data_IF_780790101878
#
_entry.id   IF_780790101878
#
_cell.length_a   1.000
_cell.length_b   1.000
_cell.length_c   1.000
_cell.angle_alpha   90.00
_cell.angle_beta   90.00
_cell.angle_gamma   90.00
#
_symmetry.space_group_name_H-M   'P 1'
#
loop_
_entity.id
_entity.type
_entity.pdbx_description
1 polymer ?
#
# COMPACT_ATOMS: atom_id res chain seq x y z
N UNK A 1 33.19 -11.49 16.00
CA UNK A 1 32.72 -11.96 14.83
C UNK A 1 31.56 -12.04 15.13
N UNK A 2 30.39 -10.77 14.51
CA UNK A 2 28.97 -10.80 15.08
C UNK A 2 28.25 -11.43 14.05
N UNK A 3 27.06 -11.89 14.39
CA UNK A 3 25.82 -12.95 14.19
C UNK A 3 25.24 -12.12 12.74
N UNK A 4 25.13 -12.30 11.50
CA UNK A 4 24.75 -11.63 10.09
C UNK A 4 22.81 -11.61 9.98
N UNK A 5 22.47 -12.69 11.08
CA UNK A 5 20.56 -12.23 10.94
C UNK A 5 20.42 -11.34 12.18
N UNK A 6 20.07 -10.07 11.59
CA UNK A 6 19.22 -9.02 12.38
C UNK A 6 17.85 -9.98 12.68
N UNK A 7 17.81 -9.57 14.17
CA UNK A 7 16.86 -10.38 14.86
C UNK A 7 14.89 -9.65 14.41
N UNK A 8 14.85 -10.44 13.61
CA UNK A 8 13.41 -9.83 13.21
C UNK A 8 12.84 -9.76 14.25
N UNK A 9 12.45 -9.24 15.08
CA UNK A 9 11.49 -8.48 16.30
C UNK A 9 9.97 -9.50 15.62
N UNK A 10 9.70 -10.43 16.63
CA UNK A 10 8.41 -11.18 16.82
C UNK A 10 7.46 -10.71 16.33
N UNK A 11 7.34 -9.35 16.74
CA UNK A 11 6.75 -8.29 17.31
C UNK A 11 6.49 -7.23 16.09
N UNK A 12 7.28 -6.75 15.01
CA UNK A 12 7.63 -6.44 14.04
C UNK A 12 8.14 -6.26 13.01
N UNK A 13 7.56 -7.73 12.05
CA UNK A 13 7.98 -8.70 11.08
C UNK A 13 9.05 -7.73 10.13
N UNK A 14 8.66 -6.51 9.81
CA UNK A 14 8.84 -5.44 7.97
C UNK A 14 10.00 -4.45 9.12
N UNK A 15 10.52 -4.63 10.47
CA UNK A 15 11.40 -3.57 11.03
C UNK A 15 12.44 -3.99 10.35
N UNK A 16 13.71 -2.70 10.14
CA UNK A 16 14.68 -2.96 9.14
C UNK A 16 14.69 -3.14 7.92
N UNK A 17 13.56 -3.41 7.23
CA UNK A 17 13.36 -3.45 5.78
C UNK A 17 13.80 -2.26 5.41
N UNK A 18 14.05 -2.67 3.93
CA UNK A 18 14.60 -1.25 3.17
C UNK A 18 13.61 -0.48 2.62
N UNK A 19 13.69 0.68 2.46
CA UNK A 19 12.90 1.49 1.83
C UNK A 19 13.63 1.84 0.01
N UNK A 20 13.39 1.22 -0.77
CA UNK A 20 14.15 1.53 -2.07
C UNK A 20 13.20 2.60 -2.32
N UNK A 21 14.51 3.52 -3.65
CA UNK A 21 13.49 4.84 -4.07
C UNK A 21 14.09 5.11 -5.45
N UNK A 22 13.21 5.57 -5.91
CA UNK A 22 13.75 6.04 -7.77
C UNK A 22 13.07 7.61 -8.31
N UNK A 23 13.63 8.27 -9.10
CA UNK A 23 12.81 9.07 -10.04
C UNK A 23 13.28 10.74 -9.34
N UNK A 24 12.64 11.78 -8.65
CA UNK A 24 13.23 13.01 -8.50
C UNK A 24 13.75 12.91 -6.89
N UNK A 25 15.22 13.10 -6.84
CA UNK A 25 15.50 13.49 -5.50
C UNK A 25 14.58 14.42 -4.56
N UNK A 26 15.06 14.20 -3.27
CA UNK A 26 13.51 14.66 -2.20
C UNK A 26 13.26 16.37 -2.09
N UNK A 27 15.09 17.07 -2.39
CA UNK A 27 14.92 18.23 -3.04
C UNK A 27 14.32 18.66 -3.78
N UNK A 28 13.79 18.19 -5.11
CA UNK A 28 13.34 18.20 -6.02
C UNK A 28 11.66 18.21 -6.45
N UNK A 29 11.21 17.07 -5.11
CA UNK A 29 10.49 16.36 -5.43
C UNK A 29 8.90 17.05 -5.50
N UNK A 30 8.19 17.36 -6.27
CA UNK A 30 6.77 17.81 -6.30
C UNK A 30 5.70 17.40 -5.77
N UNK A 31 6.27 15.95 -5.98
CA UNK A 31 5.23 14.72 -5.81
C UNK A 31 5.66 13.37 -5.27
N UNK A 32 4.85 12.38 -4.59
CA UNK A 32 5.31 10.93 -4.49
C UNK A 32 4.68 10.13 -4.80
N UNK A 33 5.28 8.78 -4.91
CA UNK A 33 4.16 7.28 -5.57
C UNK A 33 4.83 6.27 -4.60
N UNK A 34 4.18 5.99 -3.84
CA UNK A 34 4.73 4.79 -2.46
C UNK A 34 4.04 3.40 -3.30
N UNK A 35 4.79 2.95 -3.71
CA UNK A 35 4.44 1.54 -4.78
C UNK A 35 4.86 0.34 -3.68
N UNK A 36 3.70 -0.94 -3.60
CA UNK A 36 3.73 -1.73 -2.96
C UNK A 36 3.23 -3.29 -3.82
N UNK A 37 4.16 -3.70 -4.06
CA UNK A 37 4.28 -5.01 -4.64
C UNK A 37 3.84 -6.26 -4.11
N UNK A 38 2.84 -7.18 -5.21
CA UNK A 38 2.57 -8.20 -4.68
C UNK A 38 3.39 -9.28 -4.05
N UNK A 39 2.65 -10.44 -3.08
CA UNK A 39 3.38 -11.67 -2.79
C UNK A 39 4.41 -12.42 -3.82
N UNK A 40 5.56 -12.59 -2.94
CA UNK A 40 6.69 -13.28 -3.59
C UNK A 40 7.37 -12.54 -4.71
N UNK A 41 7.26 -11.13 -4.92
CA UNK A 41 8.36 -9.96 -5.56
C UNK A 41 8.85 -8.95 -4.47
N UNK A 42 9.44 -7.98 -5.27
CA UNK A 42 10.59 -7.07 -4.28
C UNK A 42 9.86 -5.77 -4.55
N UNK A 43 10.95 -4.75 -3.83
CA UNK A 43 10.20 -3.53 -3.93
C UNK A 43 11.30 -2.95 -4.99
N UNK A 44 12.36 -3.56 -5.44
CA UNK A 44 13.38 -3.02 -7.22
C UNK A 44 12.36 -3.49 -8.13
N UNK A 45 11.81 -4.73 -7.77
CA UNK A 45 11.07 -5.07 -9.44
C UNK A 45 9.69 -4.26 -9.48
N UNK A 46 9.00 -3.71 -8.47
CA UNK A 46 8.01 -2.65 -8.90
C UNK A 46 8.37 -1.63 -9.30
N UNK A 47 9.53 -0.66 -8.76
CA UNK A 47 10.21 0.26 -9.32
C UNK A 47 10.47 0.20 -10.64
N UNK A 48 10.72 -1.06 -11.40
CA UNK A 48 10.51 -1.25 -12.42
C UNK A 48 9.30 -0.63 -13.17
N UNK A 49 8.22 -0.58 -12.88
CA UNK A 49 6.97 -0.23 -13.38
C UNK A 49 7.57 1.52 -13.83
N UNK A 50 8.02 1.69 -13.13
CA UNK A 50 8.12 3.57 -13.70
C UNK A 50 8.62 4.23 -14.60
N UNK A 51 9.11 2.83 -15.71
CA UNK A 51 9.74 3.10 -16.81
C UNK A 51 8.71 4.00 -17.77
N UNK A 52 7.19 3.24 -17.24
CA UNK A 52 5.94 3.17 -18.27
C UNK A 52 5.17 4.66 -17.87
N UNK A 53 5.36 5.54 -16.94
CA UNK A 53 4.92 6.14 -16.09
C UNK A 53 5.61 7.16 -15.46
N UNK A 54 6.97 7.93 -15.68
CA UNK A 54 7.74 8.34 -15.17
C UNK A 54 7.53 9.85 -15.57
N UNK A 55 7.54 10.27 -14.46
CA UNK A 55 7.08 12.02 -14.38
C UNK A 55 8.31 12.61 -13.88
N UNK A 56 8.88 13.59 -14.30
CA UNK A 56 9.80 14.62 -13.55
C UNK A 56 9.80 15.34 -12.33
N UNK A 57 9.87 15.39 -11.22
CA UNK A 57 9.79 15.95 -9.95
C UNK A 57 8.94 14.96 -9.22
N UNK A 58 8.64 13.64 -9.36
CA UNK A 58 7.97 12.85 -8.84
C UNK A 58 9.35 12.11 -8.39
N UNK A 59 9.35 11.20 -6.45
CA UNK A 59 10.05 10.99 -6.18
C UNK A 59 9.01 9.43 -6.14
N UNK A 60 9.69 8.21 -6.13
CA UNK A 60 9.18 6.63 -6.08
C UNK A 60 9.62 6.15 -4.88
N UNK A 61 8.72 5.82 -3.99
CA UNK A 61 9.03 4.79 -2.82
C UNK A 61 8.95 3.60 -2.64
N UNK A 62 9.45 2.52 -2.32
CA UNK A 62 8.93 1.27 -2.01
C UNK A 62 9.35 0.55 -1.28
N UNK A 63 8.65 0.36 -0.07
CA UNK A 63 8.98 -0.14 1.11
C UNK A 63 9.34 -1.50 1.16
N UNK A 64 10.16 -2.22 1.39
CA UNK A 64 10.46 -3.82 1.17
C UNK A 64 9.46 -4.53 2.63
N UNK A 65 8.69 -5.11 2.15
CA UNK A 65 8.30 -6.95 3.29
C UNK A 65 9.07 -7.79 3.11
N UNK A 66 9.18 -7.70 4.66
CA UNK A 66 10.02 -8.97 5.25
C UNK A 66 9.89 -10.67 4.32
N UNK A 67 10.76 -11.24 4.02
CA UNK A 67 10.14 -12.48 3.06
C UNK A 67 9.25 -12.49 1.96
N UNK A 68 9.32 -11.10 1.21
CA UNK A 68 8.64 -10.97 0.31
C UNK A 68 6.81 -11.33 0.27
N UNK A 69 6.51 -10.98 1.27
CA UNK A 69 5.08 -10.49 1.69
C UNK A 69 4.77 -9.81 3.10
N UNK A 70 3.50 -9.35 2.63
CA UNK A 70 3.14 -8.56 3.65
C UNK A 70 2.38 -8.93 4.86
N UNK A 71 1.90 -10.26 4.65
CA UNK A 71 0.66 -10.90 5.46
C UNK A 71 1.00 -12.06 4.90
N UNK A 72 0.92 -13.25 6.07
CA UNK A 72 0.99 -14.73 5.67
C UNK A 72 -0.38 -15.38 5.11
N UNK A 73 -1.36 -15.10 5.88
CA UNK A 73 -2.63 -15.60 5.79
C UNK A 73 -3.45 -15.24 4.10
N UNK A 74 -4.33 -15.40 3.62
CA UNK A 74 -5.58 -15.04 2.80
C UNK A 74 -5.81 -13.41 3.50
N UNK A 75 -5.87 -12.46 2.12
CA UNK A 75 -6.40 -10.90 2.71
C UNK A 75 -7.55 -11.25 3.01
N UNK A 76 -8.49 -12.04 2.95
CA UNK A 76 -10.18 -12.44 3.27
C UNK A 76 -10.25 -13.45 4.83
N UNK A 77 -9.16 -14.14 5.61
CA UNK A 77 -8.65 -14.45 6.74
C UNK A 77 -9.18 -13.45 7.60
N UNK A 78 -9.32 -13.63 9.29
CA UNK A 78 -9.92 -12.74 9.86
C UNK A 78 -8.38 -11.68 10.19
N UNK A 79 -8.41 -10.81 10.62
CA UNK A 79 -7.10 -9.93 10.26
C UNK A 79 -6.02 -10.09 11.81
N UNK A 80 -6.28 -10.89 12.61
CA UNK A 80 -5.52 -11.19 13.79
C UNK A 80 -4.73 -12.31 13.34
N UNK A 81 -5.60 -13.02 12.12
CA UNK A 81 -4.53 -14.70 11.80
C UNK A 81 -3.50 -13.68 11.24
N UNK A 82 -3.58 -12.68 10.75
CA UNK A 82 -2.29 -12.15 9.58
C UNK A 82 -1.31 -11.41 10.84
N UNK A 83 -1.71 -10.95 12.43
CA UNK A 83 -1.13 -10.36 13.06
C UNK A 83 0.16 -10.91 13.19
N UNK A 84 1.78 -10.31 13.97
CA UNK A 84 2.02 -8.95 13.98
C UNK A 84 2.27 -8.53 12.26
N UNK A 85 2.56 -9.29 11.23
CA UNK A 85 2.73 -9.02 9.95
C UNK A 85 2.04 -8.01 9.18
N UNK A 86 0.59 -7.83 9.55
CA UNK A 86 -0.78 -6.67 9.15
C UNK A 86 0.01 -5.85 9.47
N UNK A 87 0.04 -5.44 10.91
CA UNK A 87 0.13 -4.03 11.81
C UNK A 87 1.53 -3.49 11.12
N UNK A 88 2.43 -4.81 11.22
CA UNK A 88 3.70 -3.87 10.77
C UNK A 88 3.91 -3.51 9.30
N UNK A 89 2.61 -4.20 8.75
CA UNK A 89 3.02 -3.81 6.97
C UNK A 89 2.43 -2.45 6.45
N UNK A 90 1.29 -1.90 7.82
CA UNK A 90 1.00 -0.57 7.81
C UNK A 90 1.95 0.58 8.33
N UNK A 91 2.66 0.18 8.97
CA UNK A 91 3.94 1.16 9.80
C UNK A 91 4.55 1.06 8.54
N UNK A 92 4.95 0.20 7.85
CA UNK A 92 5.65 0.73 6.80
C UNK A 92 5.53 1.61 6.05
N UNK A 93 3.97 1.66 5.26
CA UNK A 93 3.42 2.86 4.53
C UNK A 93 3.77 4.07 5.63
N UNK A 94 3.18 4.22 6.57
CA UNK A 94 2.86 4.99 7.37
C UNK A 94 4.31 5.69 7.76
N UNK A 95 5.65 4.85 7.59
CA UNK A 95 7.06 5.27 7.49
C UNK A 95 7.44 5.64 6.05
N UNK A 96 6.88 5.44 4.82
CA UNK A 96 7.13 6.20 3.62
C UNK A 96 6.13 7.36 3.67
N UNK A 97 5.16 7.61 4.11
CA UNK A 97 4.57 9.00 3.91
C UNK A 97 5.62 9.75 4.95
N UNK A 98 5.70 9.47 6.15
CA UNK A 98 7.07 10.13 7.00
C UNK A 98 8.47 10.53 5.94
N UNK A 99 8.57 10.00 5.35
CA UNK A 99 9.78 10.25 3.94
C UNK A 99 9.28 11.25 3.29
N UNK A 100 7.87 10.58 2.43
CA UNK A 100 7.27 11.99 1.47
C UNK A 100 7.36 13.42 2.60
N UNK A 101 6.48 13.43 3.57
CA UNK A 101 6.40 14.84 4.66
C UNK A 101 7.71 14.99 4.76
N UNK A 102 9.29 14.43 4.77
CA UNK A 102 10.80 15.12 5.26
C UNK A 102 11.07 15.60 4.17
N UNK A 103 10.49 15.03 2.86
CA UNK A 103 11.17 15.92 1.42
C UNK A 103 9.99 16.95 1.16
N UNK A 104 8.93 17.64 2.31
CA UNK A 104 8.28 18.47 1.39
C UNK A 104 6.47 18.03 0.63
N UNK A 105 6.36 16.94 0.56
CA UNK A 105 5.66 16.28 -0.22
C UNK A 105 4.00 16.28 1.09
N UNK A 106 3.39 16.31 0.91
CA UNK A 106 2.09 16.33 2.23
C UNK A 106 1.42 15.51 1.21
N UNK A 107 0.72 14.59 2.06
CA UNK A 107 -0.48 13.24 1.53
C UNK A 107 -1.17 13.35 0.66
N UNK A 108 -1.85 14.39 0.07
CA UNK A 108 -2.58 14.94 -0.78
C UNK A 108 -1.64 15.38 -1.81
N UNK A 109 -0.08 15.57 -2.27
CA UNK A 109 0.71 14.80 -2.87
C UNK A 109 1.25 13.72 -3.50
N UNK A 110 0.80 13.06 -2.54
CA UNK A 110 1.23 11.45 -2.31
C UNK A 110 0.53 10.63 -2.86
N UNK A 111 0.73 9.77 -3.98
CA UNK A 111 -0.13 8.80 -4.24
C UNK A 111 0.18 7.18 -3.64
N UNK A 112 -0.62 6.50 -3.29
CA UNK A 112 -0.34 5.25 -2.89
C UNK A 112 -1.02 4.08 -3.85
N UNK A 113 -0.01 3.24 -5.10
CA UNK A 113 -0.07 2.05 -5.80
C UNK A 113 0.12 1.08 -5.46
N UNK A 114 -0.66 -0.04 -5.49
CA UNK A 114 -0.73 -1.46 -5.36
C UNK A 114 -0.83 -2.17 -6.04
N UNK A 115 -0.05 -3.35 -6.42
CA UNK A 115 -0.33 -4.65 -6.82
C UNK A 115 -0.70 -5.97 -6.16
N UNK A 116 -2.27 -6.57 -6.15
CA UNK A 116 -2.13 -8.08 -5.55
C UNK A 116 -1.97 -7.86 -4.02
N UNK A 117 -1.40 -8.18 -3.50
CA UNK A 117 -0.77 -8.25 -1.90
C UNK A 117 -1.18 -6.75 -1.28
N UNK A 118 -0.32 -5.98 -2.30
CA UNK A 118 -0.07 -5.01 -2.18
C UNK A 118 -0.86 -3.65 -2.61
N UNK A 119 -1.84 -4.31 -3.14
CA UNK A 119 -2.92 -3.39 -3.78
C UNK A 119 -4.09 -3.75 -2.93
N UNK A 120 -4.23 -4.87 -2.15
CA UNK A 120 -5.08 -4.88 -0.70
C UNK A 120 -4.62 -4.35 0.40
N UNK A 121 -3.28 -3.92 0.52
CA UNK A 121 -2.95 -3.55 1.76
C UNK A 121 -2.96 -1.54 1.48
N UNK A 122 -2.88 -1.10 0.34
CA UNK A 122 -2.54 -0.07 0.03
C UNK A 122 -4.39 0.92 -0.17
N UNK A 123 -5.19 -0.37 0.00
CA UNK A 123 -7.01 0.20 0.36
C UNK A 123 -7.11 -0.39 1.56
N UNK A 124 -6.64 -0.63 1.90
CA UNK A 124 -6.64 -1.30 3.84
C UNK A 124 -6.41 -0.11 4.55
N UNK A 125 -5.10 0.23 4.03
CA UNK A 125 -4.36 1.68 4.63
C UNK A 125 -5.14 3.11 4.77
N UNK A 126 -5.68 3.65 3.21
CA UNK A 126 -6.23 4.31 3.02
C UNK A 126 -7.98 4.16 3.49
N UNK A 127 -8.19 3.49 3.33
CA UNK A 127 -9.53 3.36 4.61
C UNK A 127 -9.57 3.36 6.21
N UNK A 128 -8.50 2.61 6.61
CA UNK A 128 -8.56 3.22 8.42
C UNK A 128 -7.91 4.31 8.18
N UNK A 129 -7.21 5.37 7.67
CA UNK A 129 -6.37 6.56 7.37
C UNK A 129 -7.17 7.55 6.94
N UNK A 130 -8.20 7.69 6.83
CA UNK A 130 -8.74 8.56 5.92
C UNK A 130 -8.31 10.04 5.46
N UNK A 131 -8.20 10.61 4.61
CA UNK A 131 -7.57 12.27 4.71
C UNK A 131 -7.45 12.14 2.75
N UNK A 132 -7.22 13.34 2.71
CA UNK A 132 -7.02 13.50 1.35
C UNK A 132 -5.89 13.03 1.04
N UNK A 133 -5.81 12.42 -0.19
CA UNK A 133 -4.21 11.55 -1.28
C UNK A 133 -4.30 12.35 -2.47
N UNK A 134 -2.91 11.75 -3.17
CA UNK A 134 -3.09 12.59 -4.33
C UNK A 134 -3.35 11.54 -5.74
N UNK A 135 -3.96 10.00 -4.96
CA UNK A 135 -4.43 9.53 -5.92
C UNK A 135 -4.46 7.84 -4.82
N UNK A 136 -5.46 6.90 -5.22
CA UNK A 136 -4.89 5.39 -4.88
C UNK A 136 -5.17 4.66 -6.20
N UNK A 137 -4.25 3.80 -6.57
CA UNK A 137 -4.40 3.09 -7.47
C UNK A 137 -4.52 1.16 -7.25
N UNK A 138 -5.55 0.42 -6.79
CA UNK A 138 -5.54 -0.88 -6.55
C UNK A 138 -5.61 -1.44 -7.78
N UNK A 139 -4.33 -1.93 -7.87
CA UNK A 139 -4.27 -3.22 -9.44
C UNK A 139 -4.39 -5.35 -8.20
N UNK A 140 -5.78 -5.37 -8.94
CA UNK A 140 -5.74 -7.00 -8.79
C UNK A 140 -5.84 -7.15 -7.22
N UNK A 141 -6.26 -6.01 -6.31
CA UNK A 141 -6.37 -5.83 -4.98
C UNK A 141 -7.93 -5.45 -4.50
N UNK A 142 -8.26 -5.61 -2.94
CA UNK A 142 -9.65 -5.35 -2.38
C UNK A 142 -9.32 -5.12 -0.96
N UNK A 143 -10.33 -4.63 -0.08
CA UNK A 143 -10.17 -4.14 1.17
C UNK A 143 -9.43 -5.54 1.55
N UNK A 144 -9.30 -5.81 3.15
CA UNK A 144 -8.92 -6.49 3.48
C UNK A 144 -9.83 -7.36 4.33
N UNK A 145 -10.08 -8.62 4.95
CA UNK A 145 -11.30 -9.39 6.04
C UNK A 145 -12.27 -9.88 5.37
N UNK A 146 -13.01 -11.02 5.90
CA UNK A 146 -13.67 -11.06 5.33
C UNK A 146 -15.05 -10.42 4.95
N UNK A 147 -15.36 -9.25 5.60
CA UNK A 147 -16.31 -8.54 4.80
C UNK A 147 -16.17 -6.77 5.55
N UNK A 148 -17.18 -5.82 4.46
CA UNK A 148 -16.45 -4.75 4.96
C UNK A 148 -16.76 -4.05 5.95
N UNK A 149 -16.11 -3.48 6.94
CA UNK A 149 -15.96 -3.41 8.42
C UNK A 149 -17.02 -1.83 8.75
N UNK A 150 -18.02 -1.97 9.13
CA UNK A 150 -18.67 -0.56 9.77
C UNK A 150 -17.65 0.79 10.48
N UNK A 151 -16.58 0.09 10.44
CA UNK A 151 -15.79 1.11 11.70
C UNK A 151 -14.53 1.92 10.53
N UNK A 152 -14.96 1.79 9.01
CA UNK A 152 -14.28 2.82 8.34
C UNK A 152 -15.34 4.05 7.88
N UNK A 153 -14.53 5.29 8.97
CA UNK A 153 -15.67 6.15 9.18
C UNK A 153 -14.55 7.62 8.67
N UNK A 154 -15.09 8.19 8.17
CA UNK A 154 -13.94 9.51 7.74
C UNK A 154 -14.28 9.81 5.87
N UNK A 155 -13.80 10.70 5.51
CA UNK A 155 -13.99 10.99 3.67
C UNK A 155 -12.45 10.65 3.87
N UNK A 156 -11.88 10.55 1.96
CA UNK A 156 -10.72 10.49 1.72
C UNK A 156 -10.55 12.05 0.62
N UNK A 157 -11.55 12.94 1.05
CA UNK A 157 -12.12 14.25 0.20
C UNK A 157 -11.76 14.45 -1.28
N UNK A 158 -12.31 13.64 -1.89
CA UNK A 158 -11.95 13.51 -3.37
C UNK A 158 -10.94 13.02 -4.12
N UNK A 159 -9.92 12.16 -3.22
CA UNK A 159 -9.16 11.47 -3.40
C UNK A 159 -9.28 10.63 -4.96
N UNK A 160 -8.79 10.98 -5.98
CA UNK A 160 -8.73 10.04 -7.59
C UNK A 160 -8.45 8.50 -6.82
N UNK A 161 -9.55 7.56 -7.34
CA UNK A 161 -9.10 6.10 -7.43
C UNK A 161 -9.09 5.45 -8.52
N UNK A 162 -8.24 4.75 -8.92
CA UNK A 162 -8.70 3.32 -10.18
C UNK A 162 -8.27 2.20 -9.66
N UNK A 163 -9.48 1.50 -10.24
CA UNK A 163 -9.24 -0.06 -9.71
C UNK A 163 -8.86 -0.80 -10.94
N UNK A 164 -8.09 -1.40 -11.02
CA UNK A 164 -8.18 -2.38 -11.79
C UNK A 164 -7.90 -4.11 -11.49
N UNK A 165 -8.85 -4.51 -11.98
CA UNK A 165 -8.68 -6.10 -11.95
C UNK A 165 -9.27 -6.88 -13.39
N UNK A 166 -8.50 -7.78 -13.75
CA UNK A 166 -9.39 -8.89 -14.87
C UNK A 166 -10.52 -9.45 -14.46
N UNK A 167 -11.18 -9.69 -15.41
CA UNK A 167 -12.48 -10.02 -15.30
C UNK A 167 -12.35 -11.63 -15.01
N UNK A 168 -10.89 -12.20 -15.49
CA UNK A 168 -10.75 -13.85 -15.52
C UNK A 168 -9.80 -13.76 -13.71
N UNK A 169 -9.80 -13.13 -13.22
CA UNK A 169 -8.91 -13.02 -12.05
C UNK A 169 -9.39 -14.05 -10.89
N UNK A 170 -8.94 -15.07 -10.87
CA UNK A 170 -9.55 -16.33 -9.38
C UNK A 170 -9.55 -16.00 -8.29
N UNK A 171 -8.69 -14.76 -7.78
CA UNK A 171 -7.91 -14.57 -6.36
C UNK A 171 -9.36 -13.77 -5.56
N UNK A 172 -9.99 -13.73 -6.35
CA UNK A 172 -11.33 -12.35 -6.07
C UNK A 172 -12.92 -12.80 -6.18
N UNK A 173 -13.88 -13.21 -5.24
CA UNK A 173 -14.77 -13.33 -5.62
C UNK A 173 -15.65 -12.40 -5.97
N UNK A 174 -16.65 -12.36 -7.32
CA UNK A 174 -17.14 -10.93 -7.71
C UNK A 174 -17.93 -10.20 -6.88
N UNK A 175 -18.28 -10.73 -5.74
CA UNK A 175 -19.39 -10.18 -4.68
C UNK A 175 -18.63 -9.53 -3.43
N UNK A 176 -17.48 -10.00 -3.26
CA UNK A 176 -16.44 -9.33 -2.63
C UNK A 176 -15.61 -8.12 -3.04
N UNK A 177 -15.01 -8.21 -3.97
CA UNK A 177 -14.80 -7.39 -4.98
C UNK A 177 -15.78 -6.15 -5.41
N UNK A 178 -17.05 -6.41 -6.04
CA UNK A 178 -17.93 -5.01 -5.94
C UNK A 178 -18.51 -4.34 -4.64
N UNK A 179 -18.46 -5.05 -3.57
CA UNK A 179 -19.24 -4.71 -2.46
C UNK A 179 -17.06 -3.61 -1.57
N UNK A 180 -16.61 -4.20 -1.48
CA UNK A 180 -14.92 -3.47 -1.27
C UNK A 180 -15.08 -2.44 -2.38
N UNK A 181 -15.09 -2.38 -3.49
CA UNK A 181 -15.59 -1.42 -4.40
C UNK A 181 -16.49 0.10 -4.00
N UNK A 182 -17.27 -0.73 -3.95
CA UNK A 182 -18.50 0.15 -3.25
C UNK A 182 -18.24 1.09 -1.88
N UNK A 183 -17.99 0.54 -1.02
CA UNK A 183 -16.79 1.10 0.18
C UNK A 183 -15.82 1.93 -0.20
N UNK A 184 -15.06 1.96 -0.82
CA UNK A 184 -14.17 2.52 -1.57
C UNK A 184 -14.18 4.04 -2.60
N UNK A 185 -15.37 3.74 -3.42
CA UNK A 185 -15.93 4.93 -3.51
C UNK A 185 -17.00 5.50 -2.65
N UNK A 186 -17.57 5.18 -1.59
CA UNK A 186 -18.01 5.40 -0.76
C UNK A 186 -17.90 6.65 0.33
N UNK A 187 -16.10 6.26 0.61
CA UNK A 187 -15.32 7.34 1.22
C UNK A 187 -15.02 8.76 0.51
N UNK A 188 -15.05 8.48 -0.72
CA UNK A 188 -14.83 9.62 -1.74
C UNK A 188 -16.43 10.60 -2.11
N UNK A 189 -17.31 10.10 -1.80
CA UNK A 189 -18.67 10.72 -1.56
C UNK A 189 -19.31 11.05 -0.95
N UNK A 190 -18.45 10.87 0.69
CA UNK A 190 -19.24 11.49 2.07
C UNK A 190 -18.82 12.49 2.22
#
# INVERSE_FOLDING_TARGET
MSDPFTVESRDDPHQGQPLETAGAPPEAADAVVILLYGRSSTAKNILRLIDEFHHHGVMYLAPQAARRMWYPRSGYAPFEDNEPWFSSALDRISKALNVAAAAGVPPERTLLLGFSQGGCLASEFVARNPRRYGGLVVLSGSLLGPEVREEYAGSIDDTPIFLGCSSDDPISPPLVFTRQHACLNGLVVR
#
